data_IF_647511350223
#
_entry.id   IF_647511350223
#
_cell.length_a   1.000
_cell.length_b   1.000
_cell.length_c   1.000
_cell.angle_alpha   90.00
_cell.angle_beta   90.00
_cell.angle_gamma   90.00
#
_symmetry.space_group_name_H-M   'P 1'
#
loop_
_entity.id
_entity.type
_entity.pdbx_description
1 polymer ?
#
# COMPACT_ATOMS: atom_id res chain seq x y z
N UNK A 1 67.88 7.87 44.12
CA UNK A 1 66.53 8.59 43.87
C UNK A 1 66.41 8.69 42.69
N UNK A 2 65.62 7.89 42.03
CA UNK A 2 65.59 8.07 40.22
C UNK A 2 63.78 8.33 39.88
N UNK A 3 62.81 9.54 39.55
CA UNK A 3 61.89 9.72 39.35
C UNK A 3 61.39 9.49 37.47
N UNK A 4 60.00 8.40 37.92
CA UNK A 4 59.91 7.93 36.68
C UNK A 4 58.80 8.92 36.66
N UNK A 5 59.07 9.66 35.38
CA UNK A 5 57.90 10.64 34.95
C UNK A 5 57.34 9.54 34.10
N UNK A 6 55.92 9.32 33.97
CA UNK A 6 54.50 8.45 33.61
C UNK A 6 54.21 9.20 32.40
N UNK A 7 54.57 9.46 31.45
CA UNK A 7 53.77 9.86 30.19
C UNK A 7 52.41 9.52 29.13
N UNK A 8 51.38 9.94 29.82
CA UNK A 8 50.19 9.80 29.52
C UNK A 8 49.41 10.05 27.86
N UNK A 9 50.19 8.81 27.15
CA UNK A 9 49.40 9.27 25.79
C UNK A 9 48.04 9.65 25.79
N UNK A 10 47.17 10.75 25.75
CA UNK A 10 46.06 10.81 25.58
C UNK A 10 45.44 11.10 24.04
N UNK A 11 45.16 9.82 23.72
CA UNK A 11 44.04 9.19 22.19
C UNK A 11 43.04 10.21 21.64
N UNK A 12 42.75 10.97 21.49
CA UNK A 12 42.26 11.88 20.48
C UNK A 12 41.63 11.13 19.83
N UNK A 13 40.25 10.80 19.61
CA UNK A 13 39.38 10.00 19.20
C UNK A 13 38.90 10.94 18.35
N UNK A 14 39.46 11.63 16.92
CA UNK A 14 38.76 12.59 16.27
C UNK A 14 37.13 11.74 15.48
N UNK A 15 36.13 12.06 15.98
CA UNK A 15 34.71 11.12 15.32
C UNK A 15 34.08 12.47 14.22
N UNK A 16 35.08 12.14 13.36
CA UNK A 16 34.44 12.29 12.01
C UNK A 16 32.51 12.51 12.01
N UNK A 17 31.77 13.70 11.74
CA UNK A 17 30.35 12.87 11.80
C UNK A 17 30.02 12.51 10.36
N UNK A 18 29.86 11.41 10.33
CA UNK A 18 29.12 11.13 8.73
C UNK A 18 27.99 11.93 8.41
N UNK A 19 27.90 12.57 7.84
CA UNK A 19 26.99 13.48 7.07
C UNK A 19 26.64 12.90 6.16
N UNK A 20 25.24 11.98 6.20
CA UNK A 20 25.26 11.27 5.31
C UNK A 20 24.37 12.50 4.27
N UNK A 21 25.05 12.15 2.88
CA UNK A 21 24.30 12.84 2.11
C UNK A 21 23.17 12.54 1.81
N UNK A 22 21.82 12.91 2.04
CA UNK A 22 20.41 12.92 1.77
C UNK A 22 20.27 13.14 0.73
N UNK A 23 20.18 12.65 -0.77
CA UNK A 23 19.80 13.35 -1.76
C UNK A 23 18.49 13.99 -1.55
N UNK A 24 18.45 15.07 -1.20
CA UNK A 24 17.12 15.53 -2.02
C UNK A 24 16.83 15.58 -2.76
N UNK A 25 15.17 14.80 -3.00
CA UNK A 25 14.86 14.79 -4.52
C UNK A 25 14.76 16.20 -5.30
N UNK A 26 15.17 16.47 -6.14
CA UNK A 26 15.53 17.57 -6.72
C UNK A 26 13.95 17.28 -7.98
N UNK A 27 12.51 18.36 -7.23
CA UNK A 27 11.52 18.30 -8.19
C UNK A 27 12.20 18.59 -9.56
N UNK A 28 11.32 17.93 -10.92
CA UNK A 28 11.86 17.77 -12.42
C UNK A 28 11.58 19.36 -13.00
N UNK A 29 12.29 19.06 -14.27
CA UNK A 29 12.37 20.43 -14.82
C UNK A 29 10.86 20.86 -15.70
N UNK A 30 10.22 21.60 -16.08
CA UNK A 30 8.57 22.06 -16.86
C UNK A 30 8.17 21.30 -16.05
N UNK A 31 7.56 22.00 -15.06
CA UNK A 31 6.30 21.79 -14.30
C UNK A 31 5.64 22.92 -14.52
N UNK A 32 3.95 22.39 -14.55
CA UNK A 32 2.56 23.71 -14.74
C UNK A 32 2.59 23.97 -13.25
N UNK A 33 2.81 25.11 -12.58
CA UNK A 33 2.92 26.16 -11.38
C UNK A 33 0.88 25.91 -11.59
N UNK A 34 0.35 25.99 -10.34
CA UNK A 34 -1.04 26.03 -9.86
C UNK A 34 -1.34 26.03 -8.76
N UNK A 35 -2.28 26.83 -8.01
CA UNK A 35 -2.73 27.72 -6.94
C UNK A 35 -3.51 25.89 -6.49
N UNK A 36 -3.50 25.56 -5.53
CA UNK A 36 -4.82 24.75 -4.68
C UNK A 36 -5.97 25.62 -4.13
N UNK A 37 -6.69 25.42 -4.80
CA UNK A 37 -7.97 26.55 -4.07
C UNK A 37 -8.97 25.36 -3.24
N UNK A 38 -8.97 24.40 -3.55
CA UNK A 38 -9.80 23.18 -2.39
C UNK A 38 -9.46 21.62 -2.58
N UNK A 39 -9.32 21.37 -1.42
CA UNK A 39 -8.62 19.44 -1.71
C UNK A 39 -10.48 18.93 -1.60
N UNK A 40 -10.75 17.76 -2.39
CA UNK A 40 -11.92 17.63 -2.71
C UNK A 40 -11.59 16.26 -1.64
N UNK A 41 -10.61 15.61 -1.86
CA UNK A 41 -10.15 14.03 -1.37
C UNK A 41 -8.82 14.08 -0.76
N UNK A 42 -8.38 12.61 -0.65
CA UNK A 42 -6.97 12.36 -0.21
C UNK A 42 -5.67 12.41 -1.21
N UNK A 43 -6.10 12.17 -2.68
CA UNK A 43 -5.96 12.30 -3.53
C UNK A 43 -6.20 12.94 -4.96
N UNK A 44 -7.24 14.00 -4.61
CA UNK A 44 -7.96 15.00 -5.90
C UNK A 44 -8.36 16.39 -4.93
N UNK A 45 -7.76 17.40 -5.73
CA UNK A 45 -7.92 18.71 -5.37
C UNK A 45 -8.61 19.78 -6.93
N UNK A 46 -9.09 20.45 -6.52
CA UNK A 46 -9.41 21.78 -7.23
C UNK A 46 -7.70 22.71 -7.07
N UNK A 47 -7.57 23.48 -8.62
CA UNK A 47 -6.78 24.15 -8.76
C UNK A 47 -6.60 24.94 -10.12
N UNK A 48 -6.34 26.29 -9.57
CA UNK A 48 -6.22 27.61 -10.51
C UNK A 48 -5.12 27.78 -11.51
N UNK A 49 -4.79 27.25 -12.72
CA UNK A 49 -4.01 27.07 -13.76
C UNK A 49 -4.29 28.27 -14.91
N UNK A 50 -3.91 30.02 -14.47
CA UNK A 50 -3.58 30.61 -15.93
C UNK A 50 -5.12 31.32 -15.54
N UNK A 51 -5.77 31.51 -14.54
CA UNK A 51 -7.28 31.99 -14.51
C UNK A 51 -8.38 31.12 -14.23
N UNK A 52 -7.93 29.85 -15.11
CA UNK A 52 -9.17 28.77 -15.63
C UNK A 52 -9.10 27.86 -14.14
N UNK A 53 -10.05 27.35 -13.95
CA UNK A 53 -10.15 26.12 -12.71
C UNK A 53 -10.26 24.53 -13.21
N UNK A 54 -9.47 24.13 -12.53
CA UNK A 54 -9.43 22.88 -13.19
C UNK A 54 -9.21 21.28 -11.85
N UNK A 55 -9.84 20.22 -12.50
CA UNK A 55 -9.77 19.10 -10.97
C UNK A 55 -8.77 18.39 -11.18
N UNK A 56 -7.76 17.79 -10.79
CA UNK A 56 -6.48 17.04 -10.50
C UNK A 56 -6.93 15.55 -9.57
N UNK A 57 -6.79 14.81 -10.21
CA UNK A 57 -6.84 13.15 -9.84
C UNK A 57 -4.90 12.93 -9.99
N UNK A 58 -4.25 12.38 -8.43
CA UNK A 58 -2.71 12.18 -8.24
C UNK A 58 -2.96 10.84 -8.77
N UNK A 59 -1.68 10.83 -10.18
CA UNK A 59 -1.38 9.40 -10.40
C UNK A 59 -1.10 8.65 -9.83
N UNK A 60 -1.26 7.57 -9.70
CA UNK A 60 -0.36 6.34 -9.15
C UNK A 60 -0.39 6.22 -7.69
N UNK A 61 -1.45 6.29 -7.40
CA UNK A 61 -2.21 6.23 -5.81
C UNK A 61 -3.62 6.49 -5.59
N UNK A 62 -4.35 6.19 -4.88
CA UNK A 62 -5.70 5.96 -4.37
C UNK A 62 -5.51 5.92 -3.04
N UNK A 63 -6.42 6.99 -2.21
CA UNK A 63 -6.72 6.96 -0.82
C UNK A 63 -8.18 6.45 -0.93
N UNK A 64 -8.34 6.30 0.45
CA UNK A 64 -9.77 5.53 1.35
C UNK A 64 -10.74 6.96 0.64
N UNK A 65 -12.27 6.56 0.16
CA UNK A 65 -13.15 7.31 -0.18
C UNK A 65 -13.42 8.08 1.18
N UNK A 66 -13.73 9.61 1.03
CA UNK A 66 -14.51 10.54 1.85
C UNK A 66 -16.10 10.76 1.36
N UNK A 67 -16.18 10.48 -0.07
CA UNK A 67 -17.06 11.15 -0.48
C UNK A 67 -17.96 9.97 -1.61
N UNK A 68 -18.61 8.73 -1.23
CA UNK A 68 -19.30 7.84 -1.81
C UNK A 68 -20.53 8.37 -2.24
N UNK A 69 -21.14 8.24 -3.10
CA UNK A 69 -22.73 8.21 -2.92
C UNK A 69 -23.71 7.31 -2.12
N UNK A 70 -23.16 6.17 -2.42
CA UNK A 70 -24.12 5.00 -1.95
C UNK A 70 -23.15 4.13 -1.19
N UNK A 71 -21.88 4.52 -0.82
CA UNK A 71 -20.78 3.67 0.82
C UNK A 71 -20.65 4.55 1.75
N UNK A 72 -20.79 3.67 3.13
CA UNK A 72 -20.48 4.65 4.02
C UNK A 72 -18.89 5.26 3.56
N UNK A 73 -18.42 6.25 4.42
CA UNK A 73 -17.01 6.94 5.10
C UNK A 73 -15.82 5.44 4.68
N UNK A 74 -14.89 5.21 4.45
CA UNK A 74 -14.01 4.55 3.99
C UNK A 74 -13.27 4.50 5.39
N UNK A 75 -12.46 3.54 5.52
CA UNK A 75 -11.76 3.46 7.09
C UNK A 75 -10.36 4.30 6.68
N UNK A 76 -10.09 5.46 7.32
CA UNK A 76 -8.72 6.66 7.82
C UNK A 76 -8.91 7.03 6.55
N UNK A 77 -10.49 7.33 5.71
CA UNK A 77 -10.58 8.77 4.41
C UNK A 77 -10.61 9.87 5.07
N UNK A 78 -10.86 10.10 5.83
CA UNK A 78 -11.04 11.58 6.89
C UNK A 78 -9.34 12.02 6.94
N UNK A 79 -8.52 11.13 8.14
CA UNK A 79 -7.31 11.56 8.09
C UNK A 79 -6.33 11.81 6.63
N UNK A 80 -6.35 11.20 5.56
CA UNK A 80 -6.11 11.32 4.15
C UNK A 80 -6.55 12.48 3.39
N UNK A 81 -7.50 12.75 3.53
CA UNK A 81 -7.73 14.09 3.14
C UNK A 81 -7.70 15.21 3.87
N UNK A 82 -7.51 15.18 5.34
CA UNK A 82 -6.87 16.01 6.39
C UNK A 82 -5.44 16.38 5.82
N UNK A 83 -4.88 14.95 5.75
CA UNK A 83 -3.37 15.39 5.49
C UNK A 83 -3.05 15.78 4.05
N UNK A 84 -3.93 15.50 2.81
CA UNK A 84 -3.57 15.99 1.25
C UNK A 84 -4.13 17.85 1.53
N UNK A 85 -4.48 17.87 2.79
CA UNK A 85 -5.61 19.24 3.36
C UNK A 85 -3.70 19.99 3.35
N UNK A 86 -3.55 19.31 4.64
CA UNK A 86 -2.54 20.26 5.54
C UNK A 86 -1.37 20.36 4.35
N UNK A 87 -1.17 19.19 3.58
CA UNK A 87 -0.10 19.67 2.54
C UNK A 87 0.11 20.64 0.96
N UNK A 88 -1.75 20.98 0.84
CA UNK A 88 -1.38 21.29 -0.33
C UNK A 88 -2.61 22.61 -0.47
N UNK A 89 -3.33 22.40 0.28
CA UNK A 89 -4.45 23.68 0.25
C UNK A 89 -4.36 25.11 0.27
N UNK A 90 -4.75 25.89 -0.40
CA UNK A 90 -3.97 27.40 -0.27
C UNK A 90 -2.83 27.62 -1.17
N UNK A 91 -2.01 26.82 -1.25
CA UNK A 91 -0.26 26.47 -1.56
C UNK A 91 -0.38 26.67 -3.03
N UNK A 92 0.75 27.01 -3.87
CA UNK A 92 1.39 26.70 -5.31
C UNK A 92 2.09 25.73 -5.18
N UNK A 93 1.31 24.30 -6.32
CA UNK A 93 1.70 23.38 -6.25
C UNK A 93 2.55 23.11 -7.87
N UNK A 94 3.34 22.65 -8.08
CA UNK A 94 3.72 21.89 -9.36
C UNK A 94 3.32 20.64 -9.75
N UNK A 95 2.99 20.47 -11.12
CA UNK A 95 2.03 19.21 -11.59
C UNK A 95 3.42 18.58 -12.61
N UNK A 96 3.28 17.74 -12.87
CA UNK A 96 3.76 16.69 -13.40
C UNK A 96 2.91 15.68 -14.43
N UNK A 97 3.02 15.98 -15.17
CA UNK A 97 1.93 15.04 -16.32
C UNK A 97 2.69 13.73 -16.91
N UNK A 98 2.31 12.72 -17.07
CA UNK A 98 2.97 11.22 -17.47
C UNK A 98 2.35 11.02 -18.81
N UNK A 99 1.94 10.31 -19.59
CA UNK A 99 1.40 9.93 -20.83
C UNK A 99 -0.08 10.77 -20.82
N UNK A 100 -1.04 10.43 -20.35
CA UNK A 100 -1.83 10.72 -20.30
C UNK A 100 -2.66 11.87 -19.96
N UNK A 101 -3.15 13.03 -20.46
CA UNK A 101 -3.66 14.06 -20.11
C UNK A 101 -4.72 14.32 -19.14
N UNK A 102 -5.93 13.20 -19.29
CA UNK A 102 -7.16 13.79 -18.54
C UNK A 102 -7.74 12.09 -18.06
N UNK A 103 -8.47 11.35 -16.93
CA UNK A 103 -9.06 10.52 -17.35
C UNK A 103 -10.68 10.64 -17.65
N UNK A 104 -11.45 9.45 -17.60
CA UNK A 104 -12.80 9.82 -17.89
C UNK A 104 -13.77 10.49 -17.66
N UNK A 105 -13.36 11.12 -16.35
CA UNK A 105 -14.39 12.07 -15.81
C UNK A 105 -13.60 13.77 -16.01
N UNK A 106 -13.14 13.57 -17.02
CA UNK A 106 -12.07 15.07 -17.65
C UNK A 106 -11.42 15.53 -16.21
N UNK A 107 -10.84 14.98 -15.30
CA UNK A 107 -9.82 15.53 -14.36
C UNK A 107 -8.39 15.09 -14.99
N UNK A 108 -7.62 16.16 -14.21
CA UNK A 108 -5.91 16.36 -15.16
C UNK A 108 -5.86 15.32 -13.86
N UNK A 109 -4.58 14.18 -15.18
CA UNK A 109 -3.78 12.98 -14.18
C UNK A 109 -2.37 13.93 -14.10
N UNK A 110 -1.97 14.09 -12.62
CA UNK A 110 -0.55 15.10 -12.21
C UNK A 110 -0.38 13.98 -11.61
N UNK A 111 1.36 14.06 -10.85
CA UNK A 111 2.06 14.47 -10.02
C UNK A 111 2.03 15.12 -9.47
N UNK A 112 1.95 15.33 -8.10
CA UNK A 112 1.98 16.54 -7.74
C UNK A 112 3.33 16.89 -6.50
N UNK A 113 3.35 18.00 -6.79
CA UNK A 113 4.86 18.69 -5.93
C UNK A 113 4.47 20.21 -5.01
N UNK A 114 4.61 19.94 -3.57
CA UNK A 114 4.75 21.03 -2.94
C UNK A 114 5.87 21.65 -2.60
N UNK A 115 6.46 23.18 -2.69
CA UNK A 115 8.16 22.55 -2.38
C UNK A 115 8.71 21.35 -2.95
N UNK A 116 9.45 21.39 -2.11
CA UNK A 116 10.84 20.09 -2.07
C UNK A 116 9.93 18.50 -2.30
N UNK A 117 8.07 18.61 -2.07
CA UNK A 117 7.52 17.23 -1.34
C UNK A 117 7.75 16.58 -2.73
N UNK A 118 7.64 16.01 -2.74
CA UNK A 118 6.26 14.46 -3.91
C UNK A 118 5.99 14.17 -3.36
N UNK A 119 4.66 14.56 -3.37
CA UNK A 119 2.90 14.73 -2.63
C UNK A 119 2.45 13.18 -2.73
N UNK A 120 2.33 12.74 -3.81
CA UNK A 120 1.96 11.00 -4.01
C UNK A 120 2.74 10.33 -3.50
N UNK A 121 4.31 10.11 -3.83
CA UNK A 121 4.80 9.81 -2.62
C UNK A 121 5.04 9.66 -1.06
N UNK A 122 4.67 11.01 -0.69
CA UNK A 122 4.83 10.90 0.65
C UNK A 122 3.53 10.13 1.36
N UNK A 123 2.21 10.53 0.56
CA UNK A 123 1.02 10.04 1.33
C UNK A 123 0.73 8.65 1.47
N UNK A 124 2.26 7.73 -0.21
CA UNK A 124 2.42 6.29 -0.07
C UNK A 124 3.38 6.04 1.24
N UNK A 125 4.13 6.59 1.45
CA UNK A 125 5.26 6.61 2.22
C UNK A 125 5.06 6.78 3.72
N UNK A 126 3.40 7.89 4.00
CA UNK A 126 3.67 7.96 5.70
C UNK A 126 1.64 6.86 5.52
N UNK A 127 1.73 5.88 4.63
CA UNK A 127 0.16 5.16 4.56
C UNK A 127 -0.98 5.85 4.42
N UNK A 128 -0.70 7.19 3.91
CA UNK A 128 -2.50 7.80 3.59
C UNK A 128 -3.09 7.59 2.59
N UNK A 129 -2.35 6.68 1.64
CA UNK A 129 -2.70 6.62 0.19
C UNK A 129 -2.23 4.77 -0.44
N UNK A 130 -2.74 4.26 -0.79
CA UNK A 130 -2.31 3.19 -1.55
C UNK A 130 -1.72 3.14 -2.87
N UNK A 131 -0.69 2.15 -3.07
CA UNK A 131 -0.74 2.19 -4.88
C UNK A 131 -1.75 2.02 -5.87
N UNK A 132 -1.84 2.68 -6.38
CA UNK A 132 -3.00 2.65 -7.49
C UNK A 132 -2.57 3.12 -9.03
N UNK A 133 -1.73 2.05 -9.81
CA UNK A 133 -1.10 2.48 -10.80
C UNK A 133 -2.03 1.88 -12.40
N UNK A 134 -2.36 2.52 -13.22
CA UNK A 134 -2.92 2.44 -14.70
C UNK A 134 -2.32 2.84 -15.74
N UNK A 135 -1.75 1.97 -16.51
CA UNK A 135 -0.80 1.80 -17.77
C UNK A 135 -1.51 3.33 -18.68
N UNK A 136 -1.21 4.01 -19.29
CA UNK A 136 0.17 3.79 -19.28
C UNK A 136 0.83 5.06 -18.38
N UNK A 137 0.14 5.80 -17.79
CA UNK A 137 0.81 6.16 -16.61
C UNK A 137 1.22 5.30 -15.24
N UNK A 138 2.72 4.89 -15.27
CA UNK A 138 3.57 4.36 -14.43
C UNK A 138 4.77 4.87 -14.11
N UNK A 139 5.34 6.03 -14.57
CA UNK A 139 6.75 6.63 -14.54
C UNK A 139 7.27 6.60 -13.12
N UNK A 140 6.17 6.39 -11.47
CA UNK A 140 6.86 6.10 -10.31
C UNK A 140 6.41 4.91 -10.19
N UNK A 141 5.44 4.01 -10.30
CA UNK A 141 5.45 2.65 -10.05
C UNK A 141 6.11 1.81 -9.12
N UNK A 142 7.30 1.54 -9.64
CA UNK A 142 8.22 1.07 -8.55
C UNK A 142 8.43 1.32 -7.40
N UNK A 143 8.91 2.54 -7.27
CA UNK A 143 9.02 3.65 -6.23
C UNK A 143 7.89 3.74 -5.11
N UNK A 144 6.81 3.83 -5.66
CA UNK A 144 5.48 4.02 -4.65
C UNK A 144 5.35 2.49 -4.17
N UNK A 145 5.61 1.36 -5.28
CA UNK A 145 5.48 -0.02 -3.97
C UNK A 145 6.52 -0.19 -3.49
N UNK A 146 7.97 0.52 -3.34
CA UNK A 146 8.84 0.33 -2.44
C UNK A 146 8.46 1.11 -1.29
N UNK A 147 8.00 2.03 -0.98
CA UNK A 147 7.21 3.00 -0.39
C UNK A 147 6.38 2.64 -0.07
N UNK A 148 5.31 1.72 -0.40
CA UNK A 148 4.16 1.05 0.34
C UNK A 148 5.04 0.03 1.11
N UNK A 149 5.65 -0.68 1.19
CA UNK A 149 6.29 -1.65 1.03
C UNK A 149 6.69 -0.99 2.67
N UNK A 150 7.74 0.05 2.49
CA UNK A 150 8.43 0.65 4.15
C UNK A 150 7.08 0.98 4.45
N UNK A 151 5.81 1.57 4.52
CA UNK A 151 5.03 2.10 4.99
C UNK A 151 4.05 0.78 5.71
N UNK A 152 3.58 -0.47 5.25
CA UNK A 152 3.24 -1.40 5.40
C UNK A 152 3.99 -2.33 6.96
N UNK A 153 5.67 -2.57 6.32
CA UNK A 153 6.70 -2.82 7.46
C UNK A 153 6.48 -1.85 9.01
N UNK A 154 6.57 -0.58 8.41
CA UNK A 154 6.43 0.61 9.24
C UNK A 154 5.24 0.63 10.10
N UNK A 155 4.53 -0.02 9.97
CA UNK A 155 2.61 0.12 10.65
C UNK A 155 2.51 1.44 10.47
N UNK A 156 2.66 2.64 9.09
CA UNK A 156 2.21 3.76 9.06
C UNK A 156 0.88 3.92 8.56
N UNK A 157 0.19 5.01 9.66
CA UNK A 157 -1.19 5.28 8.56
C UNK A 157 -2.28 3.87 8.65
N UNK A 158 -2.62 3.72 7.69
CA UNK A 158 -3.45 2.70 6.62
C UNK A 158 -3.08 0.99 7.92
N UNK A 159 -1.43 1.44 7.61
CA UNK A 159 -1.34 -0.26 8.01
C UNK A 159 -0.82 0.03 9.37
N UNK A 160 -1.04 1.25 10.24
CA UNK A 160 -0.65 1.02 11.84
C UNK A 160 -1.82 0.66 12.59
N UNK A 161 -3.06 1.15 12.26
CA UNK A 161 -4.14 0.63 13.71
C UNK A 161 -5.04 0.55 12.53
N UNK A 162 -5.69 -0.72 12.50
CA UNK A 162 -6.61 -1.14 13.12
C UNK A 162 -6.34 -2.36 13.49
N UNK A 163 -5.38 -2.67 15.18
CA UNK A 163 -6.31 -4.02 15.10
C UNK A 163 -7.83 -3.68 15.70
N UNK A 164 -8.47 -3.74 14.86
CA UNK A 164 -10.15 -3.87 14.85
C UNK A 164 -10.09 -5.28 15.81
N UNK A 165 -10.48 -5.18 16.92
CA UNK A 165 -10.68 -6.54 17.78
C UNK A 165 -11.97 -7.15 17.13
N UNK A 166 -11.77 -7.47 16.16
CA UNK A 166 -12.16 -8.87 15.55
C UNK A 166 -11.84 -9.38 16.29
N UNK A 167 -12.50 -10.32 17.16
CA UNK A 167 -11.83 -11.23 18.04
C UNK A 167 -10.94 -12.66 16.64
N UNK A 168 -9.61 -11.81 16.42
CA UNK A 168 -8.96 -12.75 15.41
C UNK A 168 -9.33 -14.13 15.50
N UNK A 169 -9.51 -14.61 14.77
CA UNK A 169 -9.44 -16.47 14.51
C UNK A 169 -8.22 -16.85 14.79
N UNK A 170 -8.51 -18.12 15.07
CA UNK A 170 -6.54 -18.62 15.12
C UNK A 170 -6.16 -18.72 13.53
N UNK A 171 -6.74 -18.40 13.07
CA UNK A 171 -6.32 -18.58 11.55
C UNK A 171 -6.60 -16.66 11.27
N UNK A 172 -5.04 -16.23 10.40
CA UNK A 172 -5.84 -14.76 10.15
C UNK A 172 -5.37 -14.77 8.44
N UNK A 173 -5.62 -14.03 7.68
CA UNK A 173 -4.90 -13.16 5.77
C UNK A 173 -3.82 -12.31 6.58
N UNK A 174 -3.01 -13.12 6.60
CA UNK A 174 -1.05 -12.54 6.77
C UNK A 174 -0.81 -11.65 5.67
N UNK A 175 -0.83 -10.21 5.57
CA UNK A 175 -0.35 -9.36 4.38
C UNK A 175 0.91 -9.06 4.24
N UNK A 176 1.98 -9.64 5.77
CA UNK A 176 3.44 -9.51 5.66
C UNK A 176 3.78 -10.35 4.70
N UNK A 177 2.80 -11.91 4.41
CA UNK A 177 3.27 -12.61 3.79
C UNK A 177 2.79 -13.07 2.39
N UNK A 178 1.44 -11.88 2.37
CA UNK A 178 0.88 -12.34 0.93
C UNK A 178 1.40 -11.40 -0.17
N UNK A 179 0.93 -11.44 -1.55
CA UNK A 179 1.43 -10.82 -3.04
C UNK A 179 0.40 -11.03 -3.35
N UNK A 180 -0.57 -9.68 -3.14
CA UNK A 180 -1.50 -9.10 -4.10
C UNK A 180 -1.88 -8.92 -5.60
N UNK A 181 -0.06 -8.60 -6.01
CA UNK A 181 0.04 -8.09 -7.52
C UNK A 181 1.01 -8.98 -8.04
N UNK A 182 1.14 -9.86 -8.98
CA UNK A 182 2.56 -10.10 -9.62
C UNK A 182 3.30 -8.99 -9.57
N UNK A 183 4.33 -9.40 -9.65
CA UNK A 183 5.66 -8.52 -10.07
C UNK A 183 5.87 -8.54 -11.69
N UNK A 184 5.26 -7.20 -12.33
CA UNK A 184 4.74 -6.88 -13.75
C UNK A 184 3.75 -6.45 -14.41
N UNK A 185 2.86 -6.63 -13.57
CA UNK A 185 1.63 -6.83 -14.17
C UNK A 185 0.65 -8.00 -14.17
N UNK A 186 -0.80 -7.98 -14.02
CA UNK A 186 -2.10 -8.99 -13.67
C UNK A 186 -1.90 -10.31 -15.13
N UNK A 187 -1.10 -10.37 -15.96
CA UNK A 187 -0.82 -11.48 -17.08
C UNK A 187 0.40 -11.71 -17.04
N UNK A 188 1.15 -11.65 -16.35
CA UNK A 188 2.43 -12.36 -17.08
C UNK A 188 2.86 -13.76 -16.04
N UNK A 189 2.23 -14.00 -14.35
CA UNK A 189 2.67 -15.25 -13.64
C UNK A 189 1.44 -14.76 -12.69
N UNK A 190 0.47 -15.78 -12.59
CA UNK A 190 -0.97 -16.16 -11.89
C UNK A 190 -0.04 -16.60 -11.05
N UNK A 191 1.08 -17.59 -10.25
CA UNK A 191 1.39 -18.05 -9.58
C UNK A 191 2.35 -17.17 -8.72
N UNK A 192 2.78 -16.10 -9.13
CA UNK A 192 3.59 -14.86 -8.29
C UNK A 192 2.64 -14.02 -7.58
N UNK A 193 1.22 -14.27 -7.76
CA UNK A 193 -0.17 -13.38 -7.30
C UNK A 193 -0.60 -14.70 -5.83
N UNK A 194 -0.42 -14.21 -4.82
CA UNK A 194 -0.95 -15.31 -3.93
C UNK A 194 -1.61 -14.22 -2.13
N UNK A 195 -2.50 -14.66 -1.76
CA UNK A 195 -3.22 -14.16 -0.57
C UNK A 195 -2.32 -15.23 0.65
N UNK A 196 -2.29 -14.80 2.40
CA UNK A 196 -1.38 -16.01 2.54
C UNK A 196 -2.40 -15.97 4.08
N UNK A 197 -2.02 -16.98 4.40
CA UNK A 197 -3.03 -17.73 5.87
C UNK A 197 -2.07 -18.20 6.79
N UNK A 198 -2.00 -17.87 8.28
CA UNK A 198 -1.26 -18.15 8.91
C UNK A 198 -2.25 -18.23 9.84
N UNK A 199 -1.99 -19.71 10.72
CA UNK A 199 -2.24 -20.00 12.09
C UNK A 199 -1.21 -19.24 13.26
N UNK A 200 -2.34 -18.28 13.69
CA UNK A 200 -1.20 -18.05 15.32
C UNK A 200 -2.08 -18.75 16.37
N UNK A 201 -2.29 -19.61 16.50
CA UNK A 201 -2.70 -20.63 17.60
C UNK A 201 -1.59 -21.57 17.80
N UNK A 202 -1.75 -22.28 19.04
CA UNK A 202 -0.92 -23.20 20.20
C UNK A 202 -1.09 -24.37 19.04
N UNK A 203 -2.27 -24.96 18.16
CA UNK A 203 -2.73 -26.21 18.15
C UNK A 203 -2.92 -26.15 16.63
N UNK A 204 -3.47 -27.13 15.86
CA UNK A 204 -3.21 -27.69 14.45
C UNK A 204 -4.72 -27.24 14.35
N UNK A 205 -5.69 -26.41 13.02
CA UNK A 205 -6.22 -25.42 12.50
C UNK A 205 -6.53 -26.78 11.81
N UNK A 206 -7.91 -27.58 11.41
CA UNK A 206 -8.28 -27.81 10.64
C UNK A 206 -9.29 -27.48 9.61
N UNK A 207 -8.82 -26.24 8.22
CA UNK A 207 -9.59 -25.94 7.51
C UNK A 207 -10.14 -26.45 6.27
N UNK A 208 -10.55 -27.63 6.85
CA UNK A 208 -11.56 -28.26 5.70
C UNK A 208 -12.93 -28.13 5.70
N UNK A 209 -12.96 -27.45 4.66
CA UNK A 209 -14.16 -26.62 3.73
C UNK A 209 -14.62 -25.23 4.56
N UNK A 210 -13.42 -24.56 5.16
CA UNK A 210 -13.06 -23.11 4.92
C UNK A 210 -13.21 -22.66 3.78
N UNK A 211 -13.65 -21.33 2.98
CA UNK A 211 -13.68 -20.64 2.18
C UNK A 211 -12.98 -19.31 2.18
N UNK A 212 -12.60 -18.88 1.33
CA UNK A 212 -12.01 -17.51 0.84
C UNK A 212 -12.25 -16.94 -0.43
N UNK A 213 -13.19 -15.61 -0.19
CA UNK A 213 -13.85 -14.81 -1.30
C UNK A 213 -13.65 -13.07 -1.66
N UNK A 214 -13.09 -12.57 -2.55
CA UNK A 214 -13.08 -11.33 -2.56
C UNK A 214 -14.37 -10.71 -3.29
N UNK A 215 -15.16 -11.06 -3.95
CA UNK A 215 -16.58 -11.24 -4.92
C UNK A 215 -17.49 -12.07 -4.51
N UNK A 216 -18.64 -11.80 -4.71
CA UNK A 216 -19.45 -13.10 -4.32
C UNK A 216 -19.98 -14.02 -5.12
N UNK A 217 -19.51 -14.02 -6.51
CA UNK A 217 -19.20 -14.90 -6.98
C UNK A 217 -17.83 -15.89 -7.20
N UNK A 218 -16.84 -15.65 -6.45
CA UNK A 218 -15.68 -16.10 -6.80
C UNK A 218 -14.68 -16.91 -5.08
N UNK A 219 -15.18 -17.78 -5.49
CA UNK A 219 -14.57 -18.15 -4.09
C UNK A 219 -13.45 -19.75 -4.22
N UNK A 220 -12.77 -19.49 -3.26
CA UNK A 220 -12.17 -20.85 -2.83
C UNK A 220 -12.54 -21.68 -1.80
N UNK A 221 -12.68 -22.93 -2.23
CA UNK A 221 -12.77 -23.67 -0.39
C UNK A 221 -11.82 -25.05 -0.35
N UNK A 222 -10.77 -24.74 0.85
CA UNK A 222 -10.23 -25.40 1.03
C UNK A 222 -11.03 -27.18 1.18
N UNK A 223 -9.67 -27.59 0.29
CA UNK A 223 -10.04 -28.97 0.82
C UNK A 223 -9.47 -30.00 1.96
N UNK A 224 -9.09 -31.01 2.14
CA UNK A 224 -8.76 -31.72 3.15
C UNK A 224 -6.94 -31.09 3.20
N UNK A 225 -6.87 -29.58 4.43
CA UNK A 225 -6.29 -29.11 4.69
C UNK A 225 -6.08 -28.63 6.15
N UNK A 226 -4.65 -28.96 6.94
CA UNK A 226 -4.18 -29.13 7.93
C UNK A 226 -3.42 -28.11 8.21
N UNK A 227 -3.93 -26.66 9.23
CA UNK A 227 -2.57 -25.63 8.91
C UNK A 227 -2.20 -25.76 10.35
N UNK A 228 -0.65 -26.31 10.58
CA UNK A 228 0.21 -26.38 12.02
C UNK A 228 -0.06 -24.92 12.48
N UNK A 229 0.39 -25.41 13.99
CA UNK A 229 0.79 -24.11 14.71
C UNK A 229 2.16 -23.07 14.27
N UNK A 230 1.87 -21.91 13.98
CA UNK A 230 3.04 -21.15 13.34
C UNK A 230 3.30 -21.56 12.16
N UNK A 231 2.89 -21.77 11.55
CA UNK A 231 2.49 -22.14 10.26
C UNK A 231 2.00 -21.12 9.64
N UNK A 232 2.21 -21.02 8.03
CA UNK A 232 1.42 -20.89 6.95
C UNK A 232 1.51 -21.19 5.88
N UNK A 233 0.67 -20.68 4.60
CA UNK A 233 0.04 -21.17 3.84
C UNK A 233 -0.26 -20.17 2.78
N UNK A 234 0.18 -19.87 1.53
CA UNK A 234 -0.27 -19.51 0.15
C UNK A 234 -1.05 -20.11 -0.27
N UNK A 235 -2.14 -18.83 -1.07
CA UNK A 235 -3.23 -19.58 -1.97
C UNK A 235 -2.85 -18.67 -3.12
N UNK A 236 -2.29 -19.63 -4.47
CA UNK A 236 -2.16 -18.85 -5.24
C UNK A 236 -3.19 -18.37 -6.41
N UNK A 237 -3.24 -17.95 -7.46
CA UNK A 237 -4.67 -17.17 -8.44
C UNK A 237 -4.54 -18.59 -9.39
N UNK A 238 -2.92 -18.60 -9.84
CA UNK A 238 -2.53 -19.60 -10.82
C UNK A 238 -3.19 -21.08 -10.75
N UNK A 239 -2.06 -22.19 -11.44
CA UNK A 239 -2.32 -23.30 -11.55
C UNK A 239 -1.24 -24.32 -10.94
N UNK A 240 -0.85 -24.79 -10.08
CA UNK A 240 -0.17 -25.59 -10.21
C UNK A 240 -0.24 -26.69 -9.13
N UNK A 241 0.90 -27.86 -8.39
CA UNK A 241 0.13 -28.61 -7.49
C UNK A 241 0.10 -28.33 -5.90
N UNK A 242 -0.83 -28.70 -5.58
CA UNK A 242 -0.81 -28.19 -4.01
C UNK A 242 0.40 -28.51 -3.06
N UNK A 243 0.73 -28.22 -2.33
CA UNK A 243 1.66 -28.65 -1.21
C UNK A 243 0.79 -28.07 0.25
N UNK A 244 1.88 -28.38 1.00
CA UNK A 244 1.42 -28.26 2.52
C UNK A 244 1.98 -27.08 2.78
N UNK A 245 2.33 -25.89 1.55
CA UNK A 245 2.43 -24.24 1.77
C UNK A 245 2.19 -23.57 0.74
N UNK A 246 1.85 -24.32 -0.53
CA UNK A 246 1.40 -23.52 -1.36
C UNK A 246 -0.09 -24.38 -2.21
N UNK A 247 -0.76 -23.47 -2.00
CA UNK A 247 -2.13 -23.68 -2.75
C UNK A 247 -2.80 -23.20 -3.99
N UNK A 248 -3.38 -23.38 -4.61
CA UNK A 248 -3.62 -22.85 -6.25
C UNK A 248 -5.18 -22.85 -6.74
N UNK A 249 -5.71 -21.73 -6.93
CA UNK A 249 -7.29 -21.47 -7.08
C UNK A 249 -7.47 -22.17 -8.40
N UNK A 250 -6.38 -22.59 -9.34
CA UNK A 250 -6.78 -23.17 -10.67
C UNK A 250 -7.53 -22.01 -11.50
N UNK A 251 -7.59 -21.09 -11.81
CA UNK A 251 -7.89 -19.46 -12.23
C UNK A 251 -7.07 -19.12 -13.42
N UNK A 252 -7.70 -18.76 -14.41
CA UNK A 252 -6.97 -18.38 -15.85
C UNK A 252 -6.77 -16.80 -15.27
N UNK A 253 -7.37 -16.16 -14.84
CA UNK A 253 -7.25 -14.70 -14.56
C UNK A 253 -6.83 -14.33 -13.13
N UNK A 254 -6.01 -13.27 -12.88
CA UNK A 254 -5.78 -12.86 -11.77
C UNK A 254 -7.33 -12.25 -10.58
N UNK A 255 -7.19 -13.03 -9.42
CA UNK A 255 -8.10 -13.53 -8.37
C UNK A 255 -7.83 -11.92 -7.54
N UNK A 256 -6.87 -11.16 -7.06
CA UNK A 256 -6.59 -10.63 -6.12
C UNK A 256 -6.21 -9.17 -7.03
N UNK A 257 -7.20 -8.49 -7.22
CA UNK A 257 -6.46 -7.06 -7.65
C UNK A 257 -5.79 -6.29 -7.15
N UNK A 258 -4.78 -5.43 -7.83
CA UNK A 258 -3.98 -4.45 -7.62
C UNK A 258 -4.76 -3.09 -6.62
N UNK A 259 -6.28 -2.73 -7.08
CA UNK A 259 -6.75 -1.76 -6.27
C UNK A 259 -7.90 -2.01 -5.64
N UNK A 260 -8.22 -1.82 -4.14
CA UNK A 260 -9.09 -1.87 -3.31
C UNK A 260 -10.24 -2.94 -3.32
N UNK A 261 -9.28 -4.26 -3.13
CA UNK A 261 -10.18 -5.64 -2.77
C UNK A 261 -10.16 -5.97 -1.43
N UNK A 262 -11.16 -6.41 -0.79
CA UNK A 262 -11.11 -7.27 0.62
C UNK A 262 -11.28 -8.59 0.38
N UNK A 263 -10.47 -9.56 1.09
CA UNK A 263 -9.94 -11.29 1.27
C UNK A 263 -11.31 -11.03 2.35
N UNK A 264 -11.84 -12.43 2.45
CA UNK A 264 -13.33 -12.54 3.66
C UNK A 264 -13.15 -14.19 3.84
N UNK A 265 -11.79 -14.23 5.10
CA UNK A 265 -12.39 -15.98 5.19
C UNK A 265 -13.30 -15.97 6.44
N UNK A 266 -14.01 -17.60 5.76
CA UNK A 266 -14.92 -18.39 6.80
C UNK A 266 -14.56 -19.50 6.78
N UNK A 267 -15.14 -20.21 8.04
CA UNK A 267 -14.96 -20.77 8.68
C UNK A 267 -15.90 -22.18 7.81
N UNK A 268 -16.39 -23.30 7.97
CA UNK A 268 -17.06 -24.24 7.45
C UNK A 268 -18.63 -24.31 7.47
N UNK A 269 -18.48 -23.30 8.76
CA UNK A 269 -20.18 -22.76 9.33
C UNK A 269 -20.22 -21.71 8.48
N UNK A 270 -19.73 -20.80 7.47
CA UNK A 270 -20.24 -19.57 7.07
C UNK A 270 -20.06 -18.66 8.43
N UNK A 271 -19.03 -18.77 9.37
CA UNK A 271 -18.91 -17.75 10.33
C UNK A 271 -17.59 -16.94 9.48
N UNK A 272 -17.85 -15.90 9.55
CA UNK A 272 -16.58 -15.18 9.40
C UNK A 272 -15.20 -14.98 10.38
N UNK A 273 -14.13 -15.40 9.54
CA UNK A 273 -13.06 -15.70 10.54
C UNK A 273 -12.13 -14.69 10.77
N UNK A 274 -11.90 -14.03 9.51
CA UNK A 274 -10.69 -12.90 9.16
C UNK A 274 -11.17 -12.20 7.74
N UNK A 275 -11.02 -10.73 7.79
CA UNK A 275 -11.43 -10.52 6.73
C UNK A 275 -9.91 -9.55 6.52
N UNK A 276 -9.22 -8.86 5.29
CA UNK A 276 -8.23 -8.15 5.10
C UNK A 276 -8.15 -7.22 3.67
N UNK A 277 -8.69 -5.75 3.78
CA UNK A 277 -8.76 -4.93 2.90
C UNK A 277 -7.30 -4.41 2.65
N UNK A 278 -7.21 -4.06 1.28
CA UNK A 278 -5.88 -3.79 0.88
C UNK A 278 -5.49 -2.69 -0.72
#
# INVERSE_FOLDING_TARGET
MRKLIRLSLICIILTLPLVACRKTPTRPPNLTEALVTKVIDGDTIEVEIEGESYTVRYIGIDTPELHHPTKPVEYFAQEACEKNRELVEGKTVYLEKDVSETDQYERLLRYVYVGDTFVNAYLVQQGYALVSTYPPDVKYQERFLELQREARKAKRGLWGGVQMQVSRGEVIIDPDCSQFAAPGGDQLDLNEEYICFTNLSEHPVDMTGWYVNHRPDKWYTFREFVLKPGASVRLHSGNEVDTSTDLYWNNDDSIWRDIHDTAYLYDANGKLVDEYPW
#
